data_IF_694310218642
#
_entry.id   IF_694310218642
#
_cell.length_a   1.000
_cell.length_b   1.000
_cell.length_c   1.000
_cell.angle_alpha   90.00
_cell.angle_beta   90.00
_cell.angle_gamma   90.00
#
_symmetry.space_group_name_H-M   'P 1'
#
loop_
_entity.id
_entity.type
_entity.pdbx_description
1 polymer ?
#
# COMPACT_ATOMS: atom_id res chain seq x y z
N UNK A 1 -22.98 7.84 8.18
CA UNK A 1 -22.15 7.75 8.62
C UNK A 1 -22.38 8.95 9.63
N UNK A 2 -21.58 8.34 11.09
CA UNK A 2 -21.77 8.53 11.86
C UNK A 2 -19.98 10.12 11.71
N UNK A 3 -20.46 10.95 11.67
CA UNK A 3 -19.43 12.36 11.23
C UNK A 3 -18.59 12.59 12.48
N UNK A 4 -17.40 11.57 12.06
CA UNK A 4 -15.87 12.05 12.89
C UNK A 4 -15.75 13.67 13.22
N UNK A 5 -15.74 13.53 14.41
CA UNK A 5 -15.65 15.41 14.88
C UNK A 5 -14.12 15.42 14.15
N UNK A 6 -14.11 17.27 14.29
CA UNK A 6 -12.33 17.46 13.71
C UNK A 6 -10.88 16.92 14.51
N UNK A 7 -11.07 16.29 16.47
CA UNK A 7 -10.11 15.79 16.47
C UNK A 7 -10.33 14.44 16.41
N UNK A 8 -11.48 13.59 15.83
CA UNK A 8 -11.46 12.65 15.66
C UNK A 8 -10.65 12.36 13.85
N UNK A 9 -11.21 13.09 13.30
CA UNK A 9 -10.47 13.29 11.66
C UNK A 9 -9.30 12.97 11.85
N UNK A 10 -8.42 14.41 12.64
CA UNK A 10 -7.16 14.83 12.57
C UNK A 10 -6.40 13.58 13.11
N UNK A 11 -6.70 12.69 14.67
CA UNK A 11 -6.41 11.27 14.70
C UNK A 11 -6.33 10.36 13.85
N UNK A 12 -7.21 10.24 13.14
CA UNK A 12 -7.67 9.35 12.15
C UNK A 12 -6.15 9.23 11.23
N UNK A 13 -6.08 10.41 10.26
CA UNK A 13 -4.89 10.63 9.27
C UNK A 13 -3.20 10.19 10.60
N UNK A 14 -3.53 10.77 11.81
CA UNK A 14 -2.24 10.22 12.05
C UNK A 14 -1.94 9.09 12.75
N UNK A 15 -3.22 8.03 12.81
CA UNK A 15 -2.97 6.82 13.07
C UNK A 15 -2.81 5.96 11.88
N UNK A 16 -2.61 6.16 10.77
CA UNK A 16 -2.49 5.71 9.12
C UNK A 16 -1.05 6.10 9.16
N UNK A 17 -0.61 7.33 8.88
CA UNK A 17 0.96 7.83 9.35
C UNK A 17 2.21 7.21 10.23
N UNK A 18 1.75 6.88 11.68
CA UNK A 18 2.68 6.89 12.66
C UNK A 18 2.36 4.92 12.92
N UNK A 19 3.68 4.94 13.62
CA UNK A 19 4.08 3.65 13.93
C UNK A 19 3.55 3.18 15.46
N UNK A 20 3.26 4.20 16.22
CA UNK A 20 2.75 4.02 17.10
C UNK A 20 1.29 4.59 17.54
N UNK A 21 0.61 4.39 18.64
CA UNK A 21 -0.82 5.16 18.89
C UNK A 21 -0.47 6.24 19.54
N UNK A 22 0.95 6.37 20.76
CA UNK A 22 1.19 7.57 21.24
C UNK A 22 2.07 8.71 20.36
N UNK A 23 2.76 8.09 18.99
CA UNK A 23 2.69 9.39 17.68
C UNK A 23 1.93 9.56 17.45
N UNK A 24 0.74 9.09 17.06
CA UNK A 24 -0.69 9.47 15.74
C UNK A 24 -1.41 10.39 17.27
N UNK A 25 -1.45 10.16 18.64
CA UNK A 25 -1.50 11.31 19.74
C UNK A 25 -0.92 12.59 19.39
N UNK A 26 0.43 12.36 19.66
CA UNK A 26 1.51 13.37 19.44
C UNK A 26 1.09 13.97 18.57
N UNK A 27 1.20 13.60 17.39
CA UNK A 27 0.59 14.22 15.58
C UNK A 27 -0.47 14.76 15.17
N UNK A 28 -1.63 14.47 16.05
CA UNK A 28 -3.11 14.91 16.17
C UNK A 28 -3.20 16.17 17.24
N UNK A 29 -2.36 16.22 17.74
CA UNK A 29 -2.63 17.14 19.07
C UNK A 29 -3.07 16.71 20.35
N UNK A 30 -3.52 15.77 20.27
CA UNK A 30 -4.63 15.18 21.84
C UNK A 30 -3.98 14.36 22.52
N UNK A 31 -4.76 14.45 24.08
CA UNK A 31 -4.00 13.61 24.39
C UNK A 31 -3.90 11.97 24.63
N UNK A 32 -2.96 10.98 25.30
CA UNK A 32 -3.05 9.53 25.51
C UNK A 32 -4.59 8.92 25.35
N UNK A 33 -5.13 9.48 26.86
CA UNK A 33 -6.35 8.86 27.21
C UNK A 33 -7.28 9.56 26.40
N UNK A 34 -7.43 10.66 25.38
CA UNK A 34 -8.32 10.83 24.14
C UNK A 34 -8.52 9.40 23.18
N UNK A 35 -7.04 9.42 22.80
CA UNK A 35 -7.18 8.94 21.63
C UNK A 35 -6.97 7.28 21.68
N UNK A 36 -6.68 6.69 23.42
CA UNK A 36 -7.13 5.20 23.74
C UNK A 36 -8.74 5.29 23.74
N UNK A 37 -9.41 5.98 24.30
CA UNK A 37 -10.84 6.43 24.08
C UNK A 37 -11.52 6.49 22.52
N UNK A 38 -11.16 7.14 21.90
CA UNK A 38 -11.02 6.98 20.59
C UNK A 38 -11.50 5.56 19.78
N UNK A 39 -10.09 4.71 20.28
CA UNK A 39 -10.13 3.39 19.91
C UNK A 39 -10.79 2.55 20.34
N UNK A 40 -11.70 2.93 21.17
CA UNK A 40 -12.57 2.02 21.93
C UNK A 40 -14.26 2.78 21.69
N UNK A 41 -14.22 3.22 20.96
CA UNK A 41 -15.66 3.66 19.95
C UNK A 41 -15.59 2.88 18.80
N UNK A 42 -16.40 1.95 18.49
CA UNK A 42 -17.02 1.19 17.37
C UNK A 42 -16.84 1.66 16.21
N UNK A 43 -17.08 3.18 16.11
CA UNK A 43 -17.42 4.13 14.78
C UNK A 43 -15.86 4.79 14.78
N UNK A 44 -15.19 5.02 15.64
CA UNK A 44 -14.33 5.45 14.86
C UNK A 44 -13.67 4.07 14.64
N UNK A 45 -13.62 3.29 15.39
CA UNK A 45 -12.51 2.12 15.11
C UNK A 45 -13.22 1.18 13.48
N UNK A 46 -14.36 1.30 12.82
CA UNK A 46 -14.87 1.36 11.91
C UNK A 46 -14.58 2.29 10.45
N UNK A 47 -14.19 3.58 10.49
CA UNK A 47 -13.61 4.43 9.68
C UNK A 47 -12.26 3.96 9.43
N UNK A 48 -11.35 4.04 10.69
CA UNK A 48 -9.98 3.09 10.92
C UNK A 48 -9.44 2.24 9.76
N UNK A 49 -10.37 1.73 9.87
CA UNK A 49 -10.41 -0.22 9.15
C UNK A 49 -10.53 0.44 7.67
N UNK A 50 -11.90 0.77 7.46
CA UNK A 50 -12.74 1.21 5.96
C UNK A 50 -11.70 2.08 5.17
N UNK A 51 -10.87 3.32 6.09
CA UNK A 51 -9.71 3.89 5.29
C UNK A 51 -8.22 2.80 5.40
N UNK A 52 -7.80 2.26 5.87
CA UNK A 52 -7.08 1.52 6.10
C UNK A 52 -7.13 0.86 4.53
N UNK A 53 -8.18 -0.12 4.76
CA UNK A 53 -8.27 -1.09 3.88
C UNK A 53 -8.11 -0.10 1.92
N UNK A 54 -8.95 1.11 2.35
CA UNK A 54 -8.52 1.51 0.84
C UNK A 54 -7.40 2.12 0.58
N UNK A 55 -6.31 2.42 1.55
CA UNK A 55 -4.81 2.78 0.85
C UNK A 55 -4.06 1.11 0.79
N UNK A 56 -4.67 0.18 1.62
CA UNK A 56 -3.88 -0.98 1.00
C UNK A 56 -4.58 -1.19 -0.57
N UNK A 57 -5.77 -1.28 -1.04
CA UNK A 57 -6.20 -1.30 -2.00
C UNK A 57 -5.78 -0.61 -2.95
N UNK A 58 -5.21 0.63 -2.94
CA UNK A 58 -4.65 1.48 -3.69
C UNK A 58 -3.20 1.33 -3.88
N UNK A 59 -2.58 1.02 -2.85
CA UNK A 59 -0.93 0.33 -2.73
C UNK A 59 -0.95 -1.02 -3.72
N UNK A 60 -1.64 -1.79 -3.83
CA UNK A 60 -2.25 -2.95 -4.29
C UNK A 60 -2.29 -2.39 -5.77
N UNK A 61 -3.19 -1.63 -6.32
CA UNK A 61 -3.22 -1.38 -7.93
C UNK A 61 -2.07 -0.95 -8.33
N UNK A 62 -1.46 0.24 -7.30
CA UNK A 62 -0.25 0.76 -8.19
C UNK A 62 0.60 -0.60 -8.22
N UNK A 63 0.69 -1.54 -7.05
CA UNK A 63 1.76 -2.46 -7.40
C UNK A 63 1.39 -3.20 -8.49
N UNK A 64 0.06 -3.75 -8.64
CA UNK A 64 -0.47 -4.41 -9.83
C UNK A 64 0.21 -4.07 -10.91
N UNK A 65 0.16 -2.23 -11.61
CA UNK A 65 0.38 -1.60 -12.79
C UNK A 65 2.00 -1.51 -12.79
N UNK A 66 2.36 -1.14 -11.76
CA UNK A 66 4.11 -1.55 -11.89
C UNK A 66 4.41 -2.75 -12.43
N UNK A 67 3.85 -3.86 -12.32
CA UNK A 67 4.13 -5.15 -12.34
C UNK A 67 3.76 -5.20 -13.78
N UNK A 68 2.47 -5.30 -14.50
CA UNK A 68 1.99 -4.94 -15.81
C UNK A 68 2.87 -4.53 -17.04
N UNK A 69 3.83 -2.89 -16.11
CA UNK A 69 5.17 -1.98 -16.68
C UNK A 69 6.44 -2.89 -16.75
N UNK A 70 6.31 -3.50 -15.61
CA UNK A 70 7.35 -4.01 -15.95
C UNK A 70 7.41 -5.35 -16.53
N UNK A 71 6.61 -6.13 -16.39
CA UNK A 71 6.40 -7.28 -18.11
C UNK A 71 6.25 -6.69 -18.97
N UNK A 72 6.01 -5.43 -19.49
CA UNK A 72 5.84 -4.92 -20.62
C UNK A 72 7.33 -4.78 -21.29
N UNK A 73 8.41 -3.77 -20.62
CA UNK A 73 9.61 -3.81 -20.47
C UNK A 73 10.13 -5.01 -21.09
N UNK A 74 10.18 -6.07 -19.75
CA UNK A 74 10.70 -7.56 -20.37
C UNK A 74 10.29 -8.36 -21.74
N UNK A 75 9.39 -7.92 -22.18
CA UNK A 75 9.18 -8.31 -23.41
C UNK A 75 9.16 -7.30 -24.64
N UNK A 76 9.70 -6.12 -24.28
CA UNK A 76 10.22 -5.44 -25.48
C UNK A 76 11.67 -5.71 -25.38
N UNK A 77 12.42 -5.90 -24.48
CA UNK A 77 14.40 -6.03 -24.17
C UNK A 77 13.97 -7.50 -25.00
N UNK A 78 13.40 -8.49 -24.79
CA UNK A 78 13.44 -10.04 -24.90
C UNK A 78 13.10 -10.11 -26.49
N UNK A 79 12.58 -9.26 -27.28
CA UNK A 79 12.46 -8.63 -28.79
C UNK A 79 13.13 -8.09 -29.63
N UNK A 80 13.80 -7.33 -28.98
CA UNK A 80 14.72 -5.97 -29.54
C UNK A 80 16.32 -6.71 -29.79
N UNK A 81 15.64 -7.22 -31.35
CA UNK A 81 16.88 -7.65 -32.48
C UNK A 81 18.33 -7.03 -32.11
N UNK A 82 18.35 -5.34 -31.54
CA UNK A 82 19.42 -4.26 -31.49
C UNK A 82 19.84 -4.96 -29.98
N UNK A 83 19.34 -5.06 -29.49
CA UNK A 83 19.69 -5.40 -27.74
C UNK A 83 20.80 -6.65 -27.58
N UNK A 84 21.69 -6.66 -26.67
CA UNK A 84 22.91 -7.82 -26.69
C UNK A 84 22.04 -9.03 -26.03
N UNK A 85 22.13 -10.44 -26.93
CA UNK A 85 22.20 -11.45 -27.15
C UNK A 85 22.17 -11.86 -25.17
N UNK A 86 22.79 -11.37 -24.53
CA UNK A 86 22.47 -11.61 -23.01
C UNK A 86 21.39 -11.04 -22.41
N UNK A 87 21.24 -9.48 -22.82
CA UNK A 87 19.54 -8.84 -22.29
C UNK A 87 18.64 -9.59 -22.30
N UNK A 88 18.45 -10.13 -23.86
CA UNK A 88 17.67 -10.64 -24.05
C UNK A 88 17.48 -12.10 -23.49
N UNK A 89 17.75 -12.65 -22.99
CA UNK A 89 18.35 -13.92 -22.69
C UNK A 89 18.08 -13.92 -21.03
N UNK A 90 18.40 -12.96 -20.46
CA UNK A 90 17.90 -12.81 -19.61
C UNK A 90 16.04 -12.36 -19.01
N UNK A 91 15.99 -11.27 -19.85
CA UNK A 91 14.42 -11.24 -20.27
C UNK A 91 13.64 -12.13 -20.06
N UNK A 92 13.87 -13.21 -21.28
CA UNK A 92 13.04 -14.06 -21.45
C UNK A 92 13.42 -15.26 -20.29
N UNK A 93 14.68 -15.47 -19.50
CA UNK A 93 14.65 -15.87 -17.95
C UNK A 93 14.01 -15.78 -17.11
N UNK A 94 13.96 -14.02 -16.52
CA UNK A 94 12.88 -13.92 -15.38
C UNK A 94 11.82 -13.92 -16.31
N UNK A 95 10.85 -13.93 -17.30
CA UNK A 95 9.75 -14.28 -17.68
C UNK A 95 9.41 -15.04 -17.56
N UNK A 96 9.84 -16.62 -18.00
CA UNK A 96 9.94 -17.70 -17.47
C UNK A 96 9.43 -17.95 -16.05
N UNK A 97 10.78 -17.52 -15.33
CA UNK A 97 10.93 -17.66 -13.82
C UNK A 97 9.47 -17.31 -13.32
N UNK A 98 8.78 -15.77 -13.16
CA UNK A 98 7.99 -15.27 -12.94
C UNK A 98 6.48 -16.15 -12.80
N UNK A 99 6.24 -16.46 -14.13
CA UNK A 99 5.84 -17.61 -14.42
C UNK A 99 5.09 -19.02 -14.11
N UNK A 100 6.65 -19.66 -13.88
CA UNK A 100 6.66 -20.57 -12.84
C UNK A 100 6.46 -20.74 -11.58
N UNK A 101 6.91 -19.18 -10.95
CA UNK A 101 6.76 -19.61 -9.29
C UNK A 101 5.28 -18.94 -9.23
N UNK A 102 4.80 -18.38 -9.71
CA UNK A 102 3.38 -18.36 -9.51
C UNK A 102 2.59 -19.25 -9.63
N UNK A 103 2.81 -20.88 -9.80
CA UNK A 103 2.35 -21.85 -9.93
C UNK A 103 1.84 -23.38 -8.88
N UNK A 104 2.56 -22.16 -7.53
CA UNK A 104 2.49 -22.85 -6.17
C UNK A 104 1.62 -22.24 -5.24
#
# INVERSE_FOLDING_TARGET
>A
MPKLNIRQDRFLKALLESSTIDEACTTAGINRTTGYNYLKDPAFVSEYHALKEKVLDHTTECLKRASEEAVAVLTEVMNDEKASTQSRLKSAQNVLDVACLNRK
#
